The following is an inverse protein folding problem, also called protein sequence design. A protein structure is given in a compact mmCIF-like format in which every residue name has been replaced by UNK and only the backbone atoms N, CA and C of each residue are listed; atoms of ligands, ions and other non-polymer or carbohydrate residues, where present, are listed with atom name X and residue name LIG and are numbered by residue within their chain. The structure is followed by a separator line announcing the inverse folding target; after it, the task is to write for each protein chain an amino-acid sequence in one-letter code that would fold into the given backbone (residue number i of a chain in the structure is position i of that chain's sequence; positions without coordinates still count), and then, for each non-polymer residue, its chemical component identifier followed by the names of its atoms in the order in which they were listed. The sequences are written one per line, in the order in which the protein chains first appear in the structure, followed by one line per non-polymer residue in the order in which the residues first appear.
data_IF_205003214735
#
_entry.id   IF_205003214735
#
_cell.length_a   1.000
_cell.length_b   1.000
_cell.length_c   1.000
_cell.angle_alpha   90.00
_cell.angle_beta   90.00
_cell.angle_gamma   90.00
#
_symmetry.space_group_name_H-M   'P 1'
#
loop_
_entity.id
_entity.type
_entity.pdbx_description
1 polymer ?
#
# COMPACT_ATOMS: atom_id res chain seq x y z
N UNK A 1 12.43 10.10 10.03
CA UNK A 1 11.39 10.09 10.36
C UNK A 1 9.95 11.48 9.68
N UNK A 2 9.50 10.93 9.46
CA UNK A 2 8.29 11.28 8.45
C UNK A 2 7.39 12.66 9.69
N UNK A 3 7.52 13.90 9.01
CA UNK A 3 6.64 14.77 9.81
C UNK A 3 5.07 14.67 9.73
N UNK A 4 4.45 15.27 10.49
CA UNK A 4 2.93 15.04 10.93
C UNK A 4 2.35 15.61 9.40
N UNK A 5 2.69 16.55 8.85
CA UNK A 5 1.97 17.34 7.67
C UNK A 5 2.27 16.63 6.57
N UNK A 6 3.65 16.01 6.30
CA UNK A 6 3.94 15.06 5.05
C UNK A 6 2.62 13.76 5.33
N UNK A 7 3.03 13.34 6.76
CA UNK A 7 1.78 12.12 6.32
C UNK A 7 0.23 12.12 6.03
N UNK A 8 -0.41 13.64 6.64
CA UNK A 8 -1.55 14.01 6.31
C UNK A 8 -1.77 14.81 4.53
N UNK A 9 -0.65 14.90 3.72
CA UNK A 9 -0.38 14.90 2.15
C UNK A 9 -0.86 13.92 1.68
N UNK A 10 -0.08 12.45 2.44
CA UNK A 10 -0.81 11.37 1.67
C UNK A 10 -2.28 10.71 1.88
N UNK A 11 -2.79 10.97 3.13
CA UNK A 11 -3.97 11.10 3.63
C UNK A 11 -4.94 12.00 2.21
N UNK A 12 -4.50 12.91 2.12
CA UNK A 12 -5.18 14.25 1.54
C UNK A 12 -5.26 13.54 0.27
N UNK A 13 -4.19 12.88 -0.36
CA UNK A 13 -4.34 12.23 -1.67
C UNK A 13 -5.48 11.12 -1.78
N UNK A 14 -5.92 10.22 -0.78
CA UNK A 14 -6.36 9.27 -0.55
C UNK A 14 -8.35 9.82 -0.97
N UNK A 15 -8.47 10.87 -0.25
CA UNK A 15 -9.60 11.59 0.32
C UNK A 15 -10.21 12.51 -1.16
N UNK A 16 -8.92 12.86 -2.08
CA UNK A 16 -9.21 13.55 -2.88
C UNK A 16 -9.76 12.44 -3.96
N UNK A 17 -9.66 11.38 -4.12
CA UNK A 17 -9.90 10.07 -4.82
C UNK A 17 -11.14 9.55 -4.41
N UNK A 18 -11.72 10.72 -3.38
CA UNK A 18 -13.60 9.78 -2.87
C UNK A 18 -13.18 8.84 -1.73
N UNK A 19 -11.76 8.15 -1.46
CA UNK A 19 -11.25 7.38 -0.37
C UNK A 19 -11.72 7.98 0.94
N UNK A 20 -12.45 7.16 1.40
CA UNK A 20 -12.87 7.63 3.07
C UNK A 20 -11.31 6.93 4.28
N UNK A 21 -10.92 7.84 4.80
CA UNK A 21 -9.76 7.72 5.53
C UNK A 21 -10.00 7.10 7.31
N UNK A 22 -9.93 6.31 7.83
CA UNK A 22 -10.39 5.85 9.15
C UNK A 22 -9.11 5.97 10.09
N UNK A 23 -9.22 6.47 10.73
CA UNK A 23 -8.51 6.43 12.01
C UNK A 23 -8.32 5.08 13.02
N UNK A 24 -7.79 4.56 13.28
CA UNK A 24 -8.21 2.98 14.07
C UNK A 24 -6.44 2.80 14.88
N UNK A 25 -6.21 3.15 16.29
CA UNK A 25 -5.44 2.83 16.97
C UNK A 25 -4.63 1.28 16.80
N UNK A 26 -5.64 0.51 16.72
CA UNK A 26 -5.42 -1.08 16.92
C UNK A 26 -5.00 -2.06 15.76
N UNK A 27 -5.68 -1.01 14.37
CA UNK A 27 -5.11 -1.85 12.85
C UNK A 27 -4.29 -1.24 12.21
N UNK A 28 -3.96 -2.39 11.48
CA UNK A 28 -2.58 -2.10 10.28
C UNK A 28 -3.26 -1.33 9.42
N UNK A 29 -2.66 -0.24 8.51
CA UNK A 29 -2.72 0.04 7.23
C UNK A 29 -3.44 -0.65 6.42
N UNK A 30 -4.82 -0.75 5.78
CA UNK A 30 -5.41 -1.67 4.95
C UNK A 30 -6.47 -0.82 4.07
N UNK A 31 -6.53 -0.83 2.90
CA UNK A 31 -7.36 -0.64 1.86
C UNK A 31 -8.60 -1.76 1.73
N UNK A 32 -9.81 -1.15 1.37
CA UNK A 32 -11.36 -1.83 1.25
C UNK A 32 -11.71 -1.44 -0.14
N UNK A 33 -12.68 -1.86 -1.10
CA UNK A 33 -13.04 -2.08 -1.97
C UNK A 33 -14.09 -1.17 -1.94
N UNK A 34 -14.82 -1.13 -0.70
CA UNK A 34 -15.53 0.81 -0.27
C UNK A 34 -15.04 1.71 -0.43
N UNK A 35 -14.07 1.88 -0.78
CA UNK A 35 -13.36 3.08 -0.95
C UNK A 35 -13.05 3.25 -0.05
N UNK A 36 -12.31 2.75 2.05
CA UNK A 36 -11.84 3.06 2.53
C UNK A 36 -10.27 2.45 3.08
N UNK A 37 -9.72 3.51 3.58
CA UNK A 37 -8.24 2.82 4.02
C UNK A 37 -7.86 3.18 5.51
N UNK A 38 -8.09 2.07 6.53
CA UNK A 38 -7.27 2.11 7.80
C UNK A 38 -6.42 2.52 7.97
N UNK A 39 -6.24 3.52 9.16
CA UNK A 39 -5.08 3.96 9.13
C UNK A 39 -4.84 4.06 10.79
N UNK A 40 -3.51 3.44 11.38
CA UNK A 40 -3.15 3.70 12.97
C UNK A 40 -2.90 5.24 13.13
N UNK A 41 -2.85 5.47 14.13
CA UNK A 41 -2.54 7.11 14.69
C UNK A 41 -1.27 7.41 14.87
N UNK A 42 -0.37 6.03 14.90
CA UNK A 42 1.11 6.36 14.28
C UNK A 42 1.31 7.23 13.02
N UNK A 43 2.41 7.80 13.16
CA UNK A 43 3.07 8.33 12.22
C UNK A 43 4.49 8.15 11.83
N UNK A 44 4.83 6.54 11.54
CA UNK A 44 6.50 6.66 11.10
C UNK A 44 6.04 6.49 9.53
N UNK A 45 7.37 6.15 9.17
CA UNK A 45 7.53 5.85 7.67
C UNK A 45 7.36 4.84 7.49
N UNK A 46 7.46 3.78 8.32
CA UNK A 46 6.77 2.46 8.04
C UNK A 46 5.11 2.28 7.94
N UNK A 47 4.14 3.17 8.43
CA UNK A 47 2.99 3.34 8.24
C UNK A 47 3.17 4.17 6.87
N UNK A 48 3.47 5.32 6.96
CA UNK A 48 3.91 6.35 5.61
C UNK A 48 3.57 5.01 4.26
N UNK A 49 4.64 4.40 4.24
CA UNK A 49 5.13 3.72 2.91
C UNK A 49 3.54 2.56 2.76
N UNK A 50 3.19 1.93 4.14
CA UNK A 50 2.04 1.18 3.94
C UNK A 50 0.95 1.94 3.35
N UNK A 51 0.86 2.97 4.00
CA UNK A 51 -0.62 4.07 3.28
C UNK A 51 -0.60 4.56 1.59
N UNK A 52 1.03 4.80 1.16
CA UNK A 52 1.10 4.81 0.00
C UNK A 52 1.10 3.87 -0.66
N UNK A 53 1.18 2.56 -0.01
CA UNK A 53 0.82 1.13 -0.81
C UNK A 53 -0.69 0.82 -0.97
N UNK A 54 -1.43 0.99 -0.07
CA UNK A 54 -2.93 1.07 -0.07
C UNK A 54 -3.50 2.30 -1.19
N UNK A 55 -2.84 3.70 -1.23
CA UNK A 55 -2.98 4.39 -2.06
C UNK A 55 -2.93 3.87 -3.45
N UNK A 56 -1.54 2.76 -3.62
CA UNK A 56 -1.41 2.21 -4.94
C UNK A 56 -2.83 1.78 -5.32
N UNK A 57 -3.19 0.61 -4.55
CA UNK A 57 -4.84 -0.28 -4.69
C UNK A 57 -5.67 0.56 -5.06
N UNK A 58 -5.62 1.74 -4.22
CA UNK A 58 -6.93 2.61 -5.16
C UNK A 58 -6.60 3.53 -5.84
N UNK A 59 -5.69 3.67 -6.63
CA UNK A 59 -5.39 4.00 -7.98
C UNK A 59 -5.33 2.96 -8.85
N UNK A 60 -4.85 1.79 -8.54
CA UNK A 60 -5.72 0.58 -9.91
C UNK A 60 -6.92 0.67 -10.15
N UNK A 61 -7.99 0.53 -8.84
CA UNK A 61 -9.20 0.62 -8.72
C UNK A 61 -10.23 1.70 -9.20
N UNK A 62 -9.77 3.00 -9.10
CA UNK A 62 -10.28 3.82 -9.53
C UNK A 62 -10.07 3.89 -11.26
N UNK A 63 -9.13 3.49 -11.49
CA UNK A 63 -8.83 3.74 -13.25
C UNK A 63 -9.39 2.33 -13.67
N UNK A 64 -10.00 1.25 -12.98
CA UNK A 64 -10.77 0.35 -13.52
C UNK A 64 -9.78 -0.73 -13.72
N UNK A 65 -8.36 -1.00 -12.93
CA UNK A 65 -7.05 -1.72 -13.31
C UNK A 65 -6.98 -3.06 -12.33
N UNK A 66 -8.04 -2.92 -11.53
CA UNK A 66 -7.90 -3.59 -10.07
C UNK A 66 -9.24 -4.58 -10.52
N UNK A 67 -8.90 -5.40 -10.94
CA UNK A 67 -10.18 -6.80 -10.96
C UNK A 67 -10.14 -6.95 -9.92
N UNK A 68 -11.07 -7.13 -8.31
CA UNK A 68 -10.96 -7.45 -7.02
C UNK A 68 -12.17 -8.90 -7.12
N UNK A 69 -12.04 -9.78 -8.27
CA UNK A 69 -12.73 -11.40 -7.57
C UNK A 69 -11.38 -12.12 -8.07
N UNK A 70 -10.22 -11.12 -9.47
CA UNK A 70 -9.35 -12.17 -9.43
C UNK A 70 -8.16 -11.47 -8.55
N UNK A 71 -8.24 -11.00 -8.16
CA UNK A 71 -7.05 -10.38 -6.96
C UNK A 71 -7.22 -11.15 -5.43
N UNK A 72 -8.40 -11.87 -5.50
CA UNK A 72 -8.66 -12.68 -4.42
C UNK A 72 -8.54 -14.35 -4.62
N UNK A 73 -9.05 -14.58 -6.16
CA UNK A 73 -8.66 -15.95 -6.29
C UNK A 73 -7.52 -16.90 -7.03
N UNK A 74 -6.91 -15.86 -7.95
CA UNK A 74 -5.44 -15.91 -8.61
C UNK A 74 -4.29 -14.86 -7.87
N UNK A 75 -3.44 -16.24 -7.83
CA UNK A 75 -2.28 -16.19 -7.12
C UNK A 75 -1.10 -15.05 -7.46
N UNK A 76 -1.19 -15.65 -9.14
CA UNK A 76 0.01 -14.41 -10.47
C UNK A 76 -1.15 -13.05 -10.46
N UNK A 77 -2.13 -12.62 -10.61
CA UNK A 77 -3.10 -11.52 -10.44
C UNK A 77 -2.63 -10.96 -9.03
N UNK A 78 -2.95 -11.38 -8.28
CA UNK A 78 -2.56 -10.64 -6.62
C UNK A 78 -0.94 -10.29 -6.76
N UNK A 79 -0.12 -11.07 -6.95
CA UNK A 79 1.33 -10.59 -7.15
C UNK A 79 1.55 -9.65 -8.07
N UNK A 80 0.77 -9.47 -9.00
CA UNK A 80 0.51 -8.40 -9.72
C UNK A 80 0.07 -6.86 -9.43
N UNK A 81 -1.24 -7.27 -8.88
CA UNK A 81 -1.44 -5.98 -8.18
C UNK A 81 -0.76 -5.54 -7.19
N UNK A 82 -0.13 -5.98 -6.51
CA UNK A 82 0.66 -5.83 -5.51
C UNK A 82 1.81 -4.98 -5.87
N UNK A 83 2.31 -5.63 -6.94
CA UNK A 83 3.96 -5.17 -7.79
C UNK A 83 3.05 -3.55 -8.46
N UNK A 84 2.49 -3.63 -9.03
CA UNK A 84 1.77 -2.24 -9.71
C UNK A 84 1.38 -1.26 -8.52
N UNK A 85 0.75 -1.65 -7.39
CA UNK A 85 0.18 -0.78 -6.31
C UNK A 85 1.94 -0.38 -5.64
N UNK A 86 3.13 -1.19 -5.20
CA UNK A 86 3.96 -0.54 -5.02
C UNK A 86 4.97 0.28 -6.20
N UNK A 87 4.75 0.45 -7.28
CA UNK A 87 5.14 0.96 -8.28
C UNK A 87 4.22 2.15 -7.82
N UNK A 88 2.98 2.88 -8.06
CA UNK A 88 2.43 3.72 -7.55
C UNK A 88 2.52 4.48 -6.38
N UNK A 89 3.31 3.75 -5.45
CA UNK A 89 3.09 3.89 -4.43
C UNK A 89 4.78 4.96 -4.41
N UNK A 90 5.62 3.67 -4.98
CA UNK A 90 7.32 4.88 -5.19
C UNK A 90 6.69 6.42 -5.34
N UNK A 91 6.33 6.43 -6.61
CA UNK A 91 6.12 7.29 -7.58
C UNK A 91 5.06 8.19 -6.61
N UNK A 92 4.40 8.06 -5.49
CA UNK A 92 3.79 9.20 -5.05
C UNK A 92 4.42 9.57 -3.84
N UNK A 93 5.59 8.68 -2.92
CA UNK A 93 6.56 8.89 -2.27
C UNK A 93 7.00 10.29 -2.54
N UNK A 94 8.10 9.66 -4.18
CA UNK A 94 8.90 10.60 -3.97
C UNK A 94 7.99 11.82 -4.61
N UNK A 95 6.73 11.79 -5.50
CA UNK A 95 6.31 12.89 -5.80
C UNK A 95 6.46 14.17 -4.54
N UNK A 96 6.12 13.82 -3.25
CA UNK A 96 5.69 14.55 -2.27
C UNK A 96 6.88 14.36 -1.07
N UNK A 97 8.08 14.14 -1.86
CA UNK A 97 9.38 14.39 -0.98
C UNK A 97 9.76 13.35 0.70
N UNK A 98 8.78 12.33 0.28
CA UNK A 98 8.92 11.52 1.49
C UNK A 98 10.33 10.61 1.56
N UNK A 99 11.21 10.20 2.90
CA UNK A 99 11.98 9.80 2.31
C UNK A 99 12.15 8.64 2.16
N UNK A 100 12.49 7.72 1.35
CA UNK A 100 13.00 6.75 0.01
C UNK A 100 14.07 5.56 0.97
N UNK A 101 15.07 5.91 2.17
CA UNK A 101 16.17 5.50 1.78
C UNK A 101 15.77 4.24 2.51
N UNK A 102 14.97 3.76 3.32
CA UNK A 102 14.34 2.09 3.65
C UNK A 102 13.33 1.80 2.52
N UNK A 103 12.79 2.22 1.96
CA UNK A 103 11.70 1.98 0.90
C UNK A 103 11.88 0.03 -0.12
N UNK A 104 12.95 0.43 -0.66
CA UNK A 104 13.76 -1.31 -1.27
C UNK A 104 13.37 -2.12 0.08
N UNK A 105 13.93 -1.77 1.26
CA UNK A 105 14.26 -2.99 2.16
C UNK A 105 12.28 -3.65 2.62
N UNK A 106 11.78 -2.22 2.89
CA UNK A 106 10.13 -2.53 3.28
C UNK A 106 9.40 -3.35 2.46
N UNK A 107 9.63 -2.59 1.28
CA UNK A 107 9.28 -3.57 -0.27
C UNK A 107 9.23 -5.28 -0.36
N UNK A 108 10.75 -5.38 -0.17
CA UNK A 108 11.70 -6.35 -0.56
C UNK A 108 10.79 -7.92 0.26
N UNK A 109 10.57 -7.09 1.74
CA UNK A 109 10.09 -7.16 3.27
C UNK A 109 8.23 -7.89 2.76
N UNK A 110 8.21 -7.08 2.25
CA UNK A 110 6.52 -7.16 2.06
C UNK A 110 6.26 -8.48 0.91
N UNK A 111 6.71 -7.74 -0.14
CA UNK A 111 6.94 -9.16 -1.45
C UNK A 111 7.33 -10.65 -1.17
N UNK A 112 8.22 -10.48 -0.51
CA UNK A 112 9.22 -11.74 0.41
C UNK A 112 7.98 -12.81 0.59
N UNK A 113 6.94 -12.20 1.73
CA UNK A 113 5.80 -13.19 1.60
C UNK A 113 4.89 -14.07 0.87
N UNK A 114 4.78 -13.20 -0.72
CA UNK A 114 4.37 -13.74 -1.46
C UNK A 114 5.32 -14.30 -2.26
N UNK A 115 6.04 -14.69 -2.17
CA UNK A 115 7.42 -15.64 -2.81
C UNK A 115 7.79 -16.73 -1.87
N UNK A 116 7.47 -16.58 -0.39
CA UNK A 116 7.99 -17.32 0.24
C UNK A 116 7.19 -18.80 -0.42
N UNK A 117 7.36 -19.87 -0.55
CA UNK A 117 7.32 -21.23 -1.04
C UNK A 117 6.70 -21.88 0.57
N UNK A 118 5.49 -22.83 0.06
CA UNK A 118 5.24 -23.50 1.14
C UNK A 118 5.59 -25.24 1.40
N UNK A 119 6.53 -25.17 0.33
CA UNK A 119 7.20 -26.57 -0.23
C UNK A 119 8.68 -26.01 -0.69
N UNK A 120 9.42 -26.81 0.29
CA UNK A 120 10.69 -26.87 0.00
C UNK A 120 10.96 -27.72 -0.96
N UNK A 121 11.27 -27.80 -2.60
CA UNK A 121 11.27 -28.59 -2.98
C UNK A 121 12.45 -29.38 -2.56
N UNK A 122 12.60 -30.74 -2.38
CA UNK A 122 14.05 -31.35 -1.70
C UNK A 122 14.81 -31.58 -3.25
N UNK A 123 16.13 -31.17 -2.94
CA UNK A 123 16.81 -31.05 -4.19
C UNK A 123 17.00 -32.88 -4.23
#
# INVERSE_FOLDING_TARGET
MISYGKFLELVAVAEQMGCCVIYNQKKKVTFNINMSITIPLSTTLENAYALAHEIGHLIDYVNGELDYDNWLKDRSYRIHAEMSAWVHAYKLLDSLDIPLHKWKHHVQVNLGTYLEYDEAIPL
#
